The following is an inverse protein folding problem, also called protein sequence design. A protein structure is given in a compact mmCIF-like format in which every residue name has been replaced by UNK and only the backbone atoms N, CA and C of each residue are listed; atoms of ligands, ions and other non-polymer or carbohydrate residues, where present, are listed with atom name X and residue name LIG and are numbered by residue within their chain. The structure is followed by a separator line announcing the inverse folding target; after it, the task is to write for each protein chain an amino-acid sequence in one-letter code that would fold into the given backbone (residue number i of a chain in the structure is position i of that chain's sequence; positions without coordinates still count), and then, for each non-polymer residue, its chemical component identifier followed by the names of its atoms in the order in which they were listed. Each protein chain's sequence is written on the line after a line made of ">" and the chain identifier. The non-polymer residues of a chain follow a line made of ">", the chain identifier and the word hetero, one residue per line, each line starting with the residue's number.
data_IF_433146895211
#
_entry.id   IF_433146895211
#
_cell.length_a   1.000
_cell.length_b   1.000
_cell.length_c   1.000
_cell.angle_alpha   90.00
_cell.angle_beta   90.00
_cell.angle_gamma   90.00
#
_symmetry.space_group_name_H-M   'P 1'
#
loop_
_entity.id
_entity.type
_entity.pdbx_description
1 polymer ?
#
# COMPACT_ATOMS: atom_id res chain seq x y z
N UNK A 1 9.57 -10.07 14.46
CA UNK A 1 9.55 -9.62 12.93
C UNK A 1 8.42 -8.45 12.84
N UNK A 2 9.28 -7.33 12.34
CA UNK A 2 9.30 -6.22 11.67
C UNK A 2 8.43 -6.12 10.41
N UNK A 3 6.89 -6.24 10.86
CA UNK A 3 6.27 -6.42 9.36
C UNK A 3 5.62 -4.84 9.18
N UNK A 4 5.71 -4.86 7.80
CA UNK A 4 5.79 -3.62 7.09
C UNK A 4 3.86 -2.83 7.86
N UNK A 5 3.85 -1.45 8.69
CA UNK A 5 3.13 -0.92 8.62
C UNK A 5 2.69 -0.67 7.68
N UNK A 6 1.00 -0.98 7.70
CA UNK A 6 0.33 0.00 6.07
C UNK A 6 0.06 1.69 6.78
N UNK A 7 -0.02 2.08 7.70
CA UNK A 7 0.32 3.75 7.86
C UNK A 7 1.14 3.89 7.70
N UNK A 8 2.52 3.25 7.40
CA UNK A 8 3.87 4.31 7.11
C UNK A 8 3.71 4.24 5.41
N UNK A 9 3.06 3.43 4.81
CA UNK A 9 2.40 3.33 3.63
C UNK A 9 1.98 4.71 2.27
N UNK A 10 2.48 4.86 1.48
CA UNK A 10 1.63 6.25 0.55
C UNK A 10 0.97 5.35 -0.93
N UNK A 11 0.08 6.04 -1.43
CA UNK A 11 -0.30 5.51 -2.56
C UNK A 11 0.57 5.61 -3.62
N UNK A 12 1.06 4.95 -4.51
CA UNK A 12 2.34 5.00 -5.40
C UNK A 12 1.59 5.17 -6.80
N UNK A 13 0.08 4.90 -7.00
CA UNK A 13 -0.31 5.23 -8.37
C UNK A 13 -0.44 6.93 -8.59
N UNK A 14 0.25 7.22 -9.63
CA UNK A 14 -0.22 8.94 -9.94
C UNK A 14 -1.51 9.57 -10.32
N UNK A 15 -2.11 8.80 -11.16
CA UNK A 15 -3.57 8.76 -11.26
C UNK A 15 -4.08 8.97 -9.82
N UNK A 16 -3.98 8.33 -8.73
CA UNK A 16 -4.84 8.51 -8.02
C UNK A 16 -4.68 9.80 -6.99
N UNK A 17 -6.55 10.44 -6.72
CA UNK A 17 -6.23 11.78 -5.49
C UNK A 17 -5.40 11.10 -3.95
N UNK A 18 -4.66 10.01 -3.88
CA UNK A 18 -3.99 9.71 -2.82
C UNK A 18 -2.83 9.88 -2.92
N UNK A 19 -2.15 10.16 -4.32
CA UNK A 19 -1.13 9.78 -4.86
C UNK A 19 0.05 10.47 -3.57
N UNK A 20 0.93 9.77 -3.34
CA UNK A 20 1.72 10.23 -2.12
C UNK A 20 1.41 10.64 -1.10
N UNK A 21 -0.05 10.64 -0.35
CA UNK A 21 -0.80 11.00 0.40
C UNK A 21 -0.39 9.92 1.57
N UNK A 22 0.27 10.48 3.09
CA UNK A 22 0.37 9.51 4.29
C UNK A 22 -0.69 8.63 4.19
N UNK A 23 -0.65 7.78 4.82
CA UNK A 23 -2.05 6.50 4.60
C UNK A 23 -2.89 6.93 5.87
N UNK A 24 -4.28 7.29 5.95
CA UNK A 24 -4.77 8.35 6.32
C UNK A 24 -6.45 6.61 6.50
N UNK A 25 -5.54 5.43 6.56
CA UNK A 25 -6.43 4.53 6.60
C UNK A 25 -6.71 4.01 5.57
N UNK A 26 -6.45 4.69 4.25
CA UNK A 26 -6.57 3.80 2.64
C UNK A 26 -6.24 2.99 2.17
N UNK A 27 -4.72 2.34 2.98
CA UNK A 27 -3.71 1.80 2.35
C UNK A 27 -4.03 0.65 3.06
N UNK A 28 -4.40 -0.57 3.04
CA UNK A 28 -4.65 -1.83 3.65
C UNK A 28 -3.60 -3.31 3.08
N UNK A 29 -3.40 -3.85 3.96
CA UNK A 29 -2.40 -5.14 3.56
C UNK A 29 -3.28 -6.11 2.57
N UNK A 30 -2.63 -6.78 1.99
CA UNK A 30 -2.98 -7.75 0.21
C UNK A 30 -2.29 -8.70 0.44
N UNK A 31 -1.95 -9.51 1.30
CA UNK A 31 -1.21 -10.61 1.41
C UNK A 31 0.22 -10.38 0.63
N UNK A 32 0.82 -11.92 0.60
CA UNK A 32 2.57 -11.51 0.08
C UNK A 32 2.62 -11.38 -1.73
N UNK A 33 3.41 -11.45 -2.23
CA UNK A 33 3.74 -11.60 -3.82
C UNK A 33 4.16 -12.77 -3.55
N UNK A 34 4.65 -13.87 -4.91
CA UNK A 34 5.24 -14.85 -5.22
C UNK A 34 6.42 -14.82 -4.76
N UNK A 35 7.12 -13.63 -4.25
CA UNK A 35 8.38 -13.21 -3.65
C UNK A 35 8.57 -13.09 -1.83
N UNK A 36 7.39 -13.09 -1.49
CA UNK A 36 7.65 -13.03 -0.38
C UNK A 36 7.40 -11.04 0.34
N UNK A 37 7.31 -10.80 -0.63
CA UNK A 37 6.82 -8.96 -0.17
C UNK A 37 5.86 -8.53 0.22
N UNK A 38 5.32 -8.16 1.35
CA UNK A 38 4.31 -7.52 1.56
C UNK A 38 2.95 -7.25 0.51
N UNK A 39 2.47 -7.62 -0.14
CA UNK A 39 1.77 -6.29 -0.72
C UNK A 39 0.49 -5.52 0.22
N UNK A 40 0.47 -4.33 -0.58
CA UNK A 40 -0.90 -3.01 0.08
C UNK A 40 -1.66 -2.86 -1.23
N UNK A 41 -3.18 -2.57 -0.38
CA UNK A 41 -3.63 -2.25 -1.51
C UNK A 41 -4.24 -0.55 -1.44
N UNK A 42 -4.72 0.35 -1.70
CA UNK A 42 -5.19 1.61 -1.83
C UNK A 42 -6.49 1.16 -2.17
N UNK A 43 -7.40 2.12 -1.17
CA UNK A 43 -8.76 1.88 -1.64
C UNK A 43 -9.66 2.96 -1.85
N UNK A 44 -8.88 3.62 -2.43
CA UNK A 44 -9.22 4.77 -3.32
C UNK A 44 -9.33 4.66 -4.73
N UNK A 45 -7.95 4.13 -5.34
CA UNK A 45 -7.51 4.11 -6.90
C UNK A 45 -7.65 2.22 -7.15
N UNK A 46 -7.65 1.34 -5.83
CA UNK A 46 -7.52 -0.04 -6.19
C UNK A 46 -6.41 -0.77 -6.76
N UNK A 47 -4.88 -0.31 -6.45
CA UNK A 47 -4.29 -0.49 -7.22
C UNK A 47 -2.94 -1.36 -5.84
N UNK A 48 -2.51 -2.38 -6.66
CA UNK A 48 -1.76 -3.08 -5.43
C UNK A 48 -0.11 -2.66 -6.13
N UNK A 49 0.27 -2.72 -4.39
CA UNK A 49 2.15 -2.38 -4.33
C UNK A 49 2.15 -3.34 -3.42
N UNK A 50 4.06 -3.32 -3.59
CA UNK A 50 4.60 -3.87 -2.95
C UNK A 50 4.67 -2.84 -1.46
N UNK A 51 5.34 -3.24 -0.07
CA UNK A 51 6.03 -2.97 0.60
C UNK A 51 7.26 -1.83 -0.42
N UNK A 52 7.33 -0.65 0.14
CA UNK A 52 8.17 0.77 -0.06
C UNK A 52 8.66 0.43 1.10
#
# INVERSE_FOLDING_TARGET
>A
MTGANPNDQICLNPSCPDYRKKNTGHIIKKGFNAKGNQMFKCKTCGVRFPET
#
